data_IF_051037924671
#
_entry.id   IF_051037924671
#
_cell.length_a   1.000
_cell.length_b   1.000
_cell.length_c   1.000
_cell.angle_alpha   90.00
_cell.angle_beta   90.00
_cell.angle_gamma   90.00
#
_symmetry.space_group_name_H-M   'P 1'
#
loop_
_entity.id
_entity.type
_entity.pdbx_description
1 polymer ?
#
# COMPACT_ATOMS: atom_id res chain seq x y z
N UNK A 1 19.00 12.52 -5.42
CA UNK A 1 18.39 11.15 -4.73
C UNK A 1 17.47 11.29 -3.48
N UNK A 2 16.06 10.69 -3.98
CA UNK A 2 14.87 10.78 -2.93
C UNK A 2 14.91 9.61 -2.16
N UNK A 3 15.06 9.86 -1.05
CA UNK A 3 14.67 8.98 0.49
C UNK A 3 13.42 8.56 0.63
N UNK A 4 13.02 7.65 0.65
CA UNK A 4 11.44 6.73 1.63
C UNK A 4 11.72 5.98 2.57
N UNK A 5 10.73 6.21 3.48
CA UNK A 5 10.85 4.87 4.72
C UNK A 5 9.89 4.43 3.97
N UNK A 6 10.26 2.66 3.83
CA UNK A 6 9.11 1.88 3.17
C UNK A 6 8.26 1.47 4.26
N UNK A 7 6.88 1.53 3.55
CA UNK A 7 5.67 0.81 4.45
C UNK A 7 5.19 -0.54 3.79
N UNK A 8 4.93 -1.61 4.56
CA UNK A 8 4.07 -2.64 4.05
C UNK A 8 3.27 -2.25 4.88
N UNK A 9 1.49 -2.52 4.21
CA UNK A 9 0.96 -1.98 4.41
C UNK A 9 -0.47 -3.64 4.49
N UNK A 10 -0.16 -4.62 4.96
CA UNK A 10 -0.15 -6.04 5.47
C UNK A 10 -0.93 -6.69 6.24
N UNK A 11 -2.35 -6.87 6.16
CA UNK A 11 -3.54 -7.84 6.91
C UNK A 11 -4.63 -8.19 6.36
N UNK A 12 -5.46 -8.26 6.75
CA UNK A 12 -6.76 -8.46 6.48
C UNK A 12 -7.45 -7.30 6.51
N UNK A 13 -9.02 -7.18 6.41
CA UNK A 13 -10.37 -6.28 5.91
C UNK A 13 -9.63 -4.80 6.74
N UNK A 14 -9.14 -4.66 7.95
CA UNK A 14 -9.14 -3.74 8.73
C UNK A 14 -7.68 -2.71 8.12
N UNK A 15 -6.76 -3.80 7.44
CA UNK A 15 -5.80 -2.93 7.04
C UNK A 15 -6.01 -2.65 5.66
N UNK A 16 -7.11 -3.59 4.67
CA UNK A 16 -7.84 -3.26 3.57
C UNK A 16 -8.39 -2.26 3.34
N UNK A 17 -9.26 -2.01 4.14
CA UNK A 17 -9.77 -0.85 3.87
C UNK A 17 -11.21 -0.94 3.59
N UNK A 18 -12.30 -0.82 4.59
CA UNK A 18 -13.47 -0.88 4.21
C UNK A 18 -14.78 -0.04 4.46
N UNK A 19 -13.42 0.94 4.89
CA UNK A 19 -14.48 2.68 5.15
C UNK A 19 -15.01 3.13 4.11
N UNK A 20 -15.56 4.58 4.27
CA UNK A 20 -15.98 5.23 3.12
C UNK A 20 -15.27 6.51 2.56
N UNK A 21 -14.31 5.99 1.64
CA UNK A 21 -13.58 7.30 1.01
C UNK A 21 -14.29 8.60 -0.40
N UNK A 22 -15.18 8.92 -0.04
CA UNK A 22 -15.54 9.81 -1.16
C UNK A 22 -16.24 11.12 -0.42
N UNK A 23 -16.88 12.16 -1.46
CA UNK A 23 -16.49 13.96 -0.87
C UNK A 23 -17.58 14.18 -0.06
N UNK A 24 -18.67 13.29 0.40
CA UNK A 24 -19.71 13.20 1.13
C UNK A 24 -19.27 13.14 2.95
N UNK A 25 -18.17 12.25 2.55
CA UNK A 25 -17.45 12.07 3.99
C UNK A 25 -16.15 12.08 4.07
N UNK A 26 -15.85 13.51 3.88
CA UNK A 26 -14.31 14.22 4.10
C UNK A 26 -13.41 13.59 5.02
N UNK A 27 -13.98 13.36 6.28
CA UNK A 27 -13.23 12.62 7.30
C UNK A 27 -12.48 11.09 7.09
N UNK A 28 -13.96 10.40 6.25
CA UNK A 28 -13.33 9.72 5.77
C UNK A 28 -12.22 9.06 4.53
N UNK A 29 -11.79 10.33 3.74
CA UNK A 29 -11.59 10.11 3.01
C UNK A 29 -10.10 11.67 2.68
N UNK A 30 -8.96 11.80 3.60
CA UNK A 30 -8.24 12.70 4.01
C UNK A 30 -7.33 12.97 2.23
N UNK A 31 -7.64 13.93 2.06
CA UNK A 31 -6.35 14.54 1.04
C UNK A 31 -5.20 14.23 1.51
N UNK A 32 -3.85 13.48 0.47
CA UNK A 32 -2.66 13.29 0.65
C UNK A 32 -2.16 14.89 0.64
N UNK A 33 -0.94 14.80 1.75
CA UNK A 33 -0.42 15.98 2.16
C UNK A 33 1.07 15.97 0.85
N UNK A 34 0.77 17.28 0.14
CA UNK A 34 1.76 17.36 -1.33
C UNK A 34 3.45 16.81 -0.63
N UNK A 35 4.00 15.69 -1.34
CA UNK A 35 5.09 15.27 -1.37
C UNK A 35 5.37 14.34 0.32
N UNK A 36 4.31 13.96 0.96
CA UNK A 36 4.58 12.99 2.09
C UNK A 36 4.69 11.51 1.78
N UNK A 37 4.05 11.30 0.28
CA UNK A 37 4.71 9.57 0.33
C UNK A 37 4.27 9.51 -1.28
N UNK A 38 4.16 8.28 -1.55
CA UNK A 38 4.27 7.49 -2.93
C UNK A 38 3.44 6.28 -2.91
N UNK A 39 2.76 5.67 -3.44
CA UNK A 39 2.52 4.22 -3.63
C UNK A 39 3.15 3.47 -4.69
N UNK A 40 4.02 2.37 -4.33
CA UNK A 40 4.73 1.41 -5.36
C UNK A 40 3.23 0.16 -5.67
N UNK A 41 3.10 0.23 -6.90
CA UNK A 41 1.96 -0.54 -7.78
C UNK A 41 2.75 -1.80 -7.89
N UNK A 42 3.45 -3.06 -7.37
CA UNK A 42 3.88 -4.21 -7.73
C UNK A 42 3.35 -4.85 -8.47
N UNK A 43 1.65 -4.93 -8.83
CA UNK A 43 1.00 -6.04 -9.54
C UNK A 43 0.37 -5.41 -10.44
N UNK A 44 -0.25 -3.71 -10.49
CA UNK A 44 -1.17 -2.62 -11.74
C UNK A 44 -0.20 -2.23 -12.54
N UNK A 45 0.94 -1.98 -11.90
CA UNK A 45 1.76 -0.59 -12.57
C UNK A 45 3.28 -0.76 -11.65
N UNK A 46 3.91 -1.52 -12.12
CA UNK A 46 5.59 -1.39 -11.36
C UNK A 46 6.57 -0.96 -12.21
N UNK A 47 6.08 0.10 -13.02
CA UNK A 47 6.92 1.00 -13.75
C UNK A 47 7.29 2.31 -13.78
N UNK A 48 6.18 3.08 -12.31
CA UNK A 48 6.23 4.08 -11.65
C UNK A 48 5.64 4.03 -10.34
N UNK A 49 5.81 5.42 -9.40
CA UNK A 49 5.28 5.78 -8.50
C UNK A 49 3.97 6.47 -8.90
N UNK A 50 2.84 6.69 -7.95
CA UNK A 50 1.31 7.20 -8.17
C UNK A 50 1.65 7.93 -6.49
N UNK A 51 0.50 8.77 -6.47
CA UNK A 51 0.35 9.65 -5.39
C UNK A 51 -0.79 8.49 -4.60
N UNK A 52 -0.52 8.47 -3.23
CA UNK A 52 -1.65 7.83 -2.16
C UNK A 52 -2.61 8.16 -2.35
N UNK A 53 -3.43 7.73 -2.46
CA UNK A 53 -4.92 8.21 -2.40
C UNK A 53 -5.95 6.92 -2.19
N UNK A 54 -7.22 7.47 -1.53
CA UNK A 54 -8.10 6.18 -1.08
C UNK A 54 -8.86 5.87 -2.24
N UNK A 55 -9.40 4.33 -2.34
CA UNK A 55 -8.60 3.49 -1.81
C UNK A 55 -7.40 2.83 -2.15
N UNK A 56 -6.79 3.02 -0.99
CA UNK A 56 -5.58 2.41 -1.23
C UNK A 56 -5.29 0.82 -1.99
N UNK A 57 -4.19 0.67 -2.60
CA UNK A 57 -4.36 -1.04 -3.07
C UNK A 57 -5.06 -1.49 -3.71
N UNK A 58 -6.40 -0.31 -4.11
CA UNK A 58 -7.29 -1.08 -5.34
C UNK A 58 -7.28 -1.81 -6.24
N UNK A 59 -5.97 -1.89 -7.38
CA UNK A 59 -5.47 -2.35 -7.95
C UNK A 59 -4.38 -3.42 -8.30
N UNK A 60 -4.47 -3.67 -6.91
CA UNK A 60 -3.41 -4.75 -6.68
C UNK A 60 -3.41 -6.25 -6.41
N UNK A 61 -4.43 -6.64 -7.51
CA UNK A 61 -5.12 -7.81 -7.35
C UNK A 61 -3.83 -8.64 -7.99
N UNK A 62 -3.62 -10.24 -7.69
CA UNK A 62 -3.05 -10.94 -7.86
C UNK A 62 -3.91 -12.28 -8.07
N UNK A 63 -4.51 -12.86 -9.13
CA UNK A 63 -4.71 -14.09 -9.30
C UNK A 63 -4.31 -15.44 -8.11
N UNK A 64 -3.38 -15.13 -8.48
CA UNK A 64 -2.75 -16.38 -7.84
C UNK A 64 -2.31 -16.18 -6.36
N UNK A 65 -2.67 -14.74 -5.42
CA UNK A 65 -2.10 -14.62 -4.37
C UNK A 65 -2.79 -14.19 -3.66
N UNK A 66 -3.05 -12.63 -3.32
CA UNK A 66 -3.68 -11.37 -2.88
C UNK A 66 -4.79 -10.94 -4.07
N UNK A 67 -6.09 -11.74 -3.81
CA UNK A 67 -7.17 -11.39 -4.74
C UNK A 67 -8.30 -10.69 -4.23
N UNK A 68 -8.64 -9.36 -4.35
CA UNK A 68 -9.56 -9.12 -3.93
C UNK A 68 -10.09 -7.77 -4.61
N UNK A 69 -10.86 -8.29 -6.01
CA UNK A 69 -11.34 -6.91 -6.58
C UNK A 69 -12.28 -6.29 -6.38
N UNK A 70 -12.30 -4.80 -6.38
CA UNK A 70 -13.64 -3.91 -6.38
C UNK A 70 -13.90 -3.98 -4.66
N UNK A 71 -13.31 -4.62 -3.21
CA UNK A 71 -13.14 -4.78 -2.05
C UNK A 71 -12.82 -3.53 -0.91
N UNK A 72 -11.87 -2.99 -1.48
CA UNK A 72 -11.26 -1.98 -0.88
C UNK A 72 -12.16 -0.63 -1.44
N UNK A 73 -12.03 -0.07 -0.20
CA UNK A 73 -13.41 1.17 -0.09
C UNK A 73 -12.76 2.43 0.36
N UNK A 74 -11.81 2.32 1.53
CA UNK A 74 -11.28 3.39 2.54
C UNK A 74 -10.13 2.59 3.45
N UNK A 75 -9.20 3.22 3.48
CA UNK A 75 -8.42 2.64 4.33
C UNK A 75 -7.52 3.58 5.25
N UNK A 76 -7.06 3.19 6.39
CA UNK A 76 -6.12 4.71 7.78
C UNK A 76 -5.22 4.62 7.08
N UNK A 77 -4.55 4.22 5.90
CA UNK A 77 -3.21 4.38 4.98
C UNK A 77 -2.65 6.16 4.76
N UNK A 78 -3.69 6.94 4.16
CA UNK A 78 -3.53 8.13 4.07
C UNK A 78 -3.42 8.92 4.77
N UNK A 79 -4.22 8.81 5.90
CA UNK A 79 -4.06 9.23 7.04
C UNK A 79 -2.73 8.87 8.40
N UNK A 80 -2.25 7.63 8.14
CA UNK A 80 -0.96 7.03 8.79
C UNK A 80 0.33 8.05 8.13
N UNK A 81 0.03 7.85 6.88
CA UNK A 81 1.11 8.71 5.71
C UNK A 81 1.18 10.15 5.93
N UNK A 82 0.51 10.75 6.11
CA UNK A 82 0.28 12.42 6.56
C UNK A 82 0.90 12.81 7.69
N UNK A 83 0.52 12.06 8.89
CA UNK A 83 0.87 11.92 10.60
C UNK A 83 2.29 11.31 9.88
N UNK A 84 2.52 10.78 9.60
CA UNK A 84 4.41 10.05 9.73
C UNK A 84 5.11 11.48 9.03
N UNK A 85 4.67 11.78 8.22
CA UNK A 85 5.34 12.91 7.39
C UNK A 85 5.20 13.97 8.09
N UNK A 86 4.09 14.52 8.92
CA UNK A 86 4.25 15.76 9.64
C UNK A 86 5.35 15.37 10.84
N UNK A 87 5.50 14.29 11.19
CA UNK A 87 6.42 13.85 12.41
C UNK A 87 8.21 13.87 11.88
N UNK A 88 7.76 13.40 10.76
CA UNK A 88 9.22 12.91 10.51
C UNK A 88 10.05 13.86 9.59
N UNK A 89 9.16 14.04 8.54
CA UNK A 89 9.46 15.12 7.25
C UNK A 89 10.26 14.09 6.51
N UNK A 90 10.20 12.63 6.65
CA UNK A 90 10.63 11.47 5.58
C UNK A 90 9.40 11.44 5.04
N UNK A 91 9.13 11.23 3.68
CA UNK A 91 8.19 10.71 2.55
C UNK A 91 8.06 9.28 2.94
N UNK A 92 6.71 8.30 2.91
CA UNK A 92 6.49 7.13 2.49
C UNK A 92 6.36 6.75 1.18
N UNK A 93 6.88 5.70 1.13
CA UNK A 93 6.73 4.83 -0.02
C UNK A 93 5.74 3.80 0.56
N UNK A 94 4.42 3.38 0.05
CA UNK A 94 3.31 2.29 0.37
C UNK A 94 3.17 1.27 -0.22
N UNK A 95 3.52 0.53 0.36
CA UNK A 95 3.14 -1.30 -0.56
C UNK A 95 2.13 -1.77 0.34
N UNK A 96 0.75 -2.14 -0.50
CA UNK A 96 -0.49 -2.54 -0.51
C UNK A 96 0.06 -4.33 -0.49
N UNK A 97 -0.21 -4.56 0.72
CA UNK A 97 -0.36 -6.60 0.81
C UNK A 97 -1.05 -6.88 1.28
N UNK A 98 -2.77 -6.43 1.30
CA UNK A 98 -3.76 -6.74 2.36
C UNK A 98 -5.00 -7.95 1.80
N UNK A 99 -5.31 -8.68 2.22
CA UNK A 99 -6.47 -9.52 1.77
C UNK A 99 -7.75 -9.56 3.47
N UNK A 100 -8.88 -8.80 2.69
CA UNK A 100 -9.83 -8.89 3.51
C UNK A 100 -10.11 -10.94 3.95
N UNK A 101 -10.67 -10.84 5.19
CA UNK A 101 -11.81 -12.08 5.43
C UNK A 101 -9.49 -13.13 5.46
N UNK A 102 -9.04 -12.58 5.37
CA UNK A 102 -7.65 -13.62 5.52
C UNK A 102 -7.47 -14.18 7.60
N UNK A 103 -7.00 -15.20 7.39
CA UNK A 103 -6.63 -15.88 8.73
C UNK A 103 -5.01 -15.87 8.90
N UNK A 104 -4.21 -15.95 10.05
CA UNK A 104 -3.12 -15.82 10.36
C UNK A 104 -2.13 -17.15 9.04
N UNK A 105 -3.43 -18.45 9.64
CA UNK A 105 -2.22 -19.46 8.56
C UNK A 105 -2.31 -19.05 7.21
N UNK A 106 -3.03 -18.04 6.80
CA UNK A 106 -2.72 -17.73 5.12
C UNK A 106 -1.41 -16.90 5.28
N UNK A 107 -0.66 -16.76 6.22
CA UNK A 107 0.57 -15.33 5.65
C UNK A 107 1.86 -16.40 6.50
N UNK A 108 1.66 -17.82 6.38
CA UNK A 108 2.81 -18.68 6.97
C UNK A 108 3.63 -19.39 5.77
N UNK A 109 4.68 -19.92 6.45
CA UNK A 109 5.59 -20.14 5.52
C UNK A 109 4.93 -21.13 4.27
N UNK A 110 5.41 -20.65 2.58
CA UNK A 110 4.68 -21.08 1.92
C UNK A 110 3.46 -21.41 1.09
N UNK A 111 2.59 -20.39 2.14
CA UNK A 111 1.49 -19.71 1.47
C UNK A 111 1.49 -18.56 0.38
N UNK A 112 0.27 -18.27 -0.36
CA UNK A 112 -0.22 -17.84 -1.33
C UNK A 112 0.43 -16.31 -1.17
N UNK A 113 -0.16 -15.91 0.05
CA UNK A 113 -0.15 -14.87 0.75
C UNK A 113 0.80 -14.08 0.89
N UNK A 114 1.96 -14.85 1.72
CA UNK A 114 3.42 -14.45 1.89
C UNK A 114 4.66 -14.52 1.01
N UNK A 115 3.75 -15.88 0.20
CA UNK A 115 5.07 -15.50 -1.44
C UNK A 115 4.33 -14.65 -1.70
N UNK A 116 3.22 -14.11 -2.16
CA UNK A 116 2.61 -12.72 -2.76
C UNK A 116 3.76 -11.41 -2.77
N UNK A 117 3.46 -11.56 -0.84
CA UNK A 117 4.12 -10.30 -0.14
C UNK A 117 5.32 -10.10 -0.62
N UNK A 118 6.08 -11.06 -0.31
CA UNK A 118 7.29 -10.94 -0.40
C UNK A 118 7.96 -10.93 -2.18
N UNK A 119 7.37 -11.63 -2.72
CA UNK A 119 7.26 -10.64 -4.30
C UNK A 119 7.34 -9.21 -4.68
N UNK A 120 6.23 -8.88 -4.09
CA UNK A 120 5.96 -7.29 -3.96
C UNK A 120 6.89 -6.35 -3.71
N UNK A 121 7.47 -6.98 -2.27
CA UNK A 121 8.70 -6.38 -1.73
C UNK A 121 9.76 -6.12 -2.51
N UNK A 122 10.20 -7.34 -2.60
CA UNK A 122 11.37 -7.64 -3.58
C UNK A 122 11.06 -6.59 -5.24
N UNK A 123 9.83 -6.75 -5.84
CA UNK A 123 9.93 -5.82 -7.05
C UNK A 123 9.78 -4.38 -6.48
N UNK A 124 9.69 -3.62 -5.10
CA UNK A 124 9.84 -2.28 -4.62
C UNK A 124 11.43 -2.06 -4.24
N UNK A 125 11.99 -2.84 -4.14
CA UNK A 125 13.32 -2.86 -4.06
C UNK A 125 14.15 -2.69 -5.28
N UNK A 126 13.74 -3.40 -6.17
CA UNK A 126 14.52 -3.74 -7.42
C UNK A 126 13.92 -2.55 -8.02
N UNK A 127 12.70 -1.45 -8.17
CA UNK A 127 12.39 -0.67 -8.50
C UNK A 127 13.26 0.40 -7.64
N UNK A 128 13.51 0.50 -6.58
CA UNK A 128 13.93 1.93 -5.64
C UNK A 128 15.60 1.99 -5.83
N UNK A 129 16.10 0.53 -6.38
CA UNK A 129 17.87 0.75 -6.83
C UNK A 129 17.62 1.35 -8.48
N UNK A 130 17.00 1.07 -9.07
CA UNK A 130 17.15 1.08 -10.94
C UNK A 130 16.39 2.78 -11.22
N UNK A 131 15.65 3.25 -9.83
CA UNK A 131 15.44 4.67 -10.17
C UNK A 131 16.42 5.45 -8.81
N UNK A 132 17.68 5.42 -8.28
CA UNK A 132 18.33 5.86 -7.69
C UNK A 132 17.51 6.56 -6.23
N UNK A 133 16.64 5.65 -5.80
CA UNK A 133 15.83 5.74 -4.34
C UNK A 133 16.35 4.91 -3.80
N UNK A 134 16.34 5.79 -2.56
CA UNK A 134 17.02 5.39 -1.03
C UNK A 134 15.43 5.13 -0.15
N UNK A 135 16.16 3.52 0.39
CA UNK A 135 14.91 3.43 1.33
C UNK A 135 15.73 3.16 3.09
#
# INVERSE_FOLDING_TARGET
MTTYDLFLFAGQSNMAGRGIACTQFPEGAPDLISGAGAEFRAISDPTRLYPIAEPFGALENNPTGIFEPNMKTGSLVTSFVNTYFQNTGVPVLGLSSSKGGSVIANWQDHDDYLTDTITRLKSAQTFCEQHNITL
#
